data_IF_834195999100
#
_entry.id   IF_834195999100
#
_cell.length_a   1.000
_cell.length_b   1.000
_cell.length_c   1.000
_cell.angle_alpha   90.00
_cell.angle_beta   90.00
_cell.angle_gamma   90.00
#
_symmetry.space_group_name_H-M   'P 1'
#
loop_
_entity.id
_entity.type
_entity.pdbx_description
1 polymer ?
#
# COMPACT_ATOMS: atom_id res chain seq x y z
N UNK A 1 -6.91 -31.68 -2.99
CA UNK A 1 -7.51 -30.89 -2.21
C UNK A 1 -7.28 -30.52 -0.77
N UNK A 2 -6.26 -28.60 -1.27
CA UNK A 2 -5.50 -28.63 -0.07
C UNK A 2 -6.33 -28.50 1.25
N UNK A 3 -6.40 -28.42 2.78
CA UNK A 3 -6.77 -27.97 3.71
C UNK A 3 -7.02 -26.31 3.44
N UNK A 4 -7.92 -25.60 3.21
CA UNK A 4 -8.46 -24.20 3.32
C UNK A 4 -7.51 -23.95 5.32
N UNK A 5 -6.07 -23.30 4.56
CA UNK A 5 -6.02 -22.86 6.32
C UNK A 5 -6.87 -22.06 7.00
N UNK A 6 -7.39 -22.02 8.03
CA UNK A 6 -7.79 -20.93 8.88
C UNK A 6 -6.57 -20.11 9.26
N UNK A 7 -5.45 -19.91 8.20
CA UNK A 7 -4.54 -18.73 8.48
C UNK A 7 -4.48 -17.63 8.50
N UNK A 8 -3.78 -17.04 9.14
CA UNK A 8 -3.28 -15.49 9.40
C UNK A 8 -3.44 -14.85 8.15
N UNK A 9 -4.73 -13.96 8.12
CA UNK A 9 -4.95 -13.25 6.72
C UNK A 9 -4.15 -12.00 7.11
N UNK A 10 -3.14 -11.58 5.52
CA UNK A 10 -2.54 -10.71 5.88
C UNK A 10 -3.92 -9.32 5.18
N UNK A 11 -3.35 -7.90 5.51
CA UNK A 11 -4.23 -6.88 4.69
C UNK A 11 -3.93 -6.97 3.30
N UNK A 12 -3.10 -7.51 2.37
CA UNK A 12 -2.86 -7.60 1.29
C UNK A 12 -3.68 -8.17 0.62
N UNK A 13 -4.59 -9.41 1.16
CA UNK A 13 -4.89 -10.45 0.81
C UNK A 13 -6.70 -10.52 1.15
N UNK A 14 -6.78 -9.53 1.72
CA UNK A 14 -8.33 -9.57 1.90
C UNK A 14 -8.98 -7.93 0.70
N UNK A 15 -10.07 -8.23 0.44
CA UNK A 15 -10.67 -7.28 -0.45
C UNK A 15 -11.51 -6.30 0.54
N UNK A 16 -11.41 -4.90 0.16
CA UNK A 16 -11.13 -3.40 1.15
C UNK A 16 -11.94 -2.48 0.67
N UNK A 17 -12.39 -1.86 1.23
CA UNK A 17 -12.62 -0.45 0.83
C UNK A 17 -12.25 0.61 1.63
N UNK A 18 -11.99 1.52 1.36
CA UNK A 18 -10.73 2.62 1.79
C UNK A 18 -11.71 3.77 1.42
N UNK A 19 -12.16 4.83 2.11
CA UNK A 19 -12.38 6.61 1.62
C UNK A 19 -11.45 7.06 0.92
N UNK A 20 -10.20 6.96 0.99
CA UNK A 20 -9.15 7.40 0.19
C UNK A 20 -9.19 6.66 -1.27
N UNK A 21 -9.50 5.42 -1.49
CA UNK A 21 -9.69 5.13 -2.86
C UNK A 21 -11.33 6.08 -3.57
N UNK A 22 -12.29 5.67 -2.27
CA UNK A 22 -13.70 5.92 -2.94
C UNK A 22 -13.42 7.59 -3.93
N UNK A 23 -12.70 8.77 -3.12
CA UNK A 23 -12.14 9.85 -3.41
C UNK A 23 -11.38 10.23 -4.37
N UNK A 24 -10.57 9.09 -4.53
CA UNK A 24 -9.84 9.05 -5.82
C UNK A 24 -10.34 8.52 -7.11
N UNK A 25 -11.08 8.23 -6.81
CA UNK A 25 -12.23 7.32 -8.10
C UNK A 25 -13.60 7.87 -8.23
N UNK A 26 -13.61 8.99 -7.93
CA UNK A 26 -15.17 9.61 -8.02
C UNK A 26 -16.22 8.87 -7.27
N UNK A 27 -15.96 7.84 -6.32
CA UNK A 27 -16.79 7.39 -5.51
C UNK A 27 -17.40 8.32 -4.73
N UNK A 28 -16.97 8.81 -4.19
CA UNK A 28 -17.54 9.85 -3.20
C UNK A 28 -16.86 11.30 -3.31
N UNK A 29 -18.15 12.03 -3.96
CA UNK A 29 -18.20 13.60 -4.51
C UNK A 29 -19.37 14.19 -3.29
N UNK A 30 -18.62 15.46 -3.14
CA UNK A 30 -19.36 16.00 -2.03
C UNK A 30 -20.81 16.95 -2.95
N UNK A 31 -21.77 16.64 -2.55
CA UNK A 31 -23.01 17.18 -2.84
C UNK A 31 -24.04 16.13 -3.87
N UNK A 32 -23.58 15.07 -4.04
CA UNK A 32 -23.58 13.98 -5.62
C UNK A 32 -24.24 12.43 -4.47
N UNK A 33 -24.76 12.05 -5.22
CA UNK A 33 -25.31 10.88 -5.44
C UNK A 33 -24.17 9.99 -6.42
N UNK A 34 -23.73 8.82 -6.19
CA UNK A 34 -23.06 8.03 -7.41
C UNK A 34 -23.17 6.81 -7.28
N UNK A 35 -23.24 5.99 -8.25
CA UNK A 35 -23.43 4.34 -8.42
C UNK A 35 -22.19 3.94 -9.42
N UNK A 36 -21.74 2.77 -8.68
CA UNK A 36 -20.50 2.09 -9.44
C UNK A 36 -20.66 0.84 -9.42
N UNK A 37 -19.41 0.48 -9.33
CA UNK A 37 -18.99 -0.98 -9.21
C UNK A 37 -17.64 -1.07 -8.45
N UNK A 38 -17.09 -1.83 -7.45
CA UNK A 38 -15.08 -1.82 -6.42
C UNK A 38 -15.36 -3.63 -7.59
N UNK A 39 -14.27 -3.58 -7.76
CA UNK A 39 -13.78 -5.07 -8.47
C UNK A 39 -12.50 -5.33 -7.55
N UNK A 40 -12.32 -6.14 -7.53
CA UNK A 40 -10.84 -6.46 -6.85
C UNK A 40 -10.49 -8.17 -7.56
N UNK A 41 -9.33 -7.78 -8.29
CA UNK A 41 -8.50 -8.61 -9.27
C UNK A 41 -7.35 -9.47 -8.76
N UNK A 42 -6.60 -10.33 -9.25
CA UNK A 42 -5.42 -10.90 -8.43
C UNK A 42 -4.36 -10.70 -9.33
N UNK A 43 -3.66 -9.93 -8.49
CA UNK A 43 -2.59 -9.32 -9.08
C UNK A 43 -1.31 -10.06 -9.93
N UNK A 44 -1.42 -11.30 -9.93
CA UNK A 44 -0.73 -12.05 -10.49
C UNK A 44 -1.44 -12.39 -11.43
N UNK A 45 -2.35 -12.95 -11.97
CA UNK A 45 -2.81 -13.16 -12.86
C UNK A 45 -4.33 -12.44 -13.53
N UNK A 46 -4.28 -11.33 -12.77
CA UNK A 46 -5.42 -10.06 -13.66
C UNK A 46 -6.69 -10.83 -13.38
N UNK A 47 -7.35 -11.86 -12.72
CA UNK A 47 -8.31 -12.33 -13.39
C UNK A 47 -9.20 -11.68 -12.00
N UNK A 48 -10.52 -11.36 -12.18
CA UNK A 48 -11.45 -10.54 -11.39
C UNK A 48 -11.91 -11.40 -10.37
N UNK A 49 -11.43 -11.57 -8.59
CA UNK A 49 -11.84 -12.39 -7.80
C UNK A 49 -13.12 -11.99 -7.25
N UNK A 50 -13.20 -10.60 -7.17
CA UNK A 50 -14.68 -10.52 -6.58
C UNK A 50 -15.23 -8.92 -7.05
N UNK A 51 -16.58 -8.70 -6.86
CA UNK A 51 -17.01 -6.97 -7.55
C UNK A 51 -18.27 -7.08 -6.83
N UNK A 52 -18.70 -5.97 -6.01
CA UNK A 52 -19.92 -5.31 -5.50
C UNK A 52 -20.46 -3.75 -6.27
N UNK A 53 -21.93 -4.10 -6.24
CA UNK A 53 -22.82 -2.79 -6.34
C UNK A 53 -22.01 -1.69 -5.07
N UNK A 54 -21.59 -0.64 -5.24
CA UNK A 54 -21.58 0.03 -4.47
C UNK A 54 -22.31 1.39 -4.83
N UNK A 55 -22.96 2.65 -4.31
CA UNK A 55 -23.80 3.89 -4.38
C UNK A 55 -23.59 4.47 -2.89
N UNK A 56 -23.23 5.42 -3.20
CA UNK A 56 -22.62 6.71 -2.70
C UNK A 56 -23.47 7.53 -2.30
N UNK A 57 -24.11 8.11 -0.88
CA UNK A 57 -24.72 9.68 -1.10
C UNK A 57 -23.77 10.56 -0.20
N UNK A 58 -23.09 11.76 -0.41
CA UNK A 58 -22.36 12.49 0.21
C UNK A 58 -23.68 13.52 0.17
N UNK A 59 -24.50 14.40 0.70
CA UNK A 59 -25.47 15.20 0.84
C UNK A 59 -25.18 16.17 2.16
N UNK A 60 -25.66 17.35 2.32
CA UNK A 60 -25.45 17.95 3.64
C UNK A 60 -26.34 17.20 4.83
N UNK A 61 -26.95 16.49 4.63
CA UNK A 61 -28.00 16.15 5.33
C UNK A 61 -27.57 14.78 5.71
N UNK A 62 -27.21 13.67 5.15
CA UNK A 62 -27.24 12.34 4.97
C UNK A 62 -25.61 11.75 4.30
N UNK A 63 -24.87 11.05 4.66
CA UNK A 63 -23.56 10.28 4.38
C UNK A 63 -23.29 8.84 4.10
N UNK A 64 -23.52 8.47 3.35
CA UNK A 64 -23.68 6.67 3.62
C UNK A 64 -23.26 6.27 2.22
N UNK A 65 -22.08 4.93 2.62
CA UNK A 65 -22.26 3.97 1.26
C UNK A 65 -23.39 2.76 1.08
N UNK A 66 -24.26 2.51 0.17
CA UNK A 66 -24.98 1.33 0.38
C UNK A 66 -24.13 0.47 -0.87
N UNK A 67 -23.88 -0.89 0.37
CA UNK A 67 -23.32 -2.32 -0.53
C UNK A 67 -24.05 -3.21 -1.00
N UNK A 68 -24.29 -3.31 -2.34
CA UNK A 68 -24.95 -4.67 -3.09
C UNK A 68 -24.20 -5.88 -3.46
N UNK A 69 -24.14 -6.82 -2.81
CA UNK A 69 -23.66 -8.29 -3.57
C UNK A 69 -23.89 -9.66 -2.55
N UNK A 70 -23.56 -10.79 -3.61
CA UNK A 70 -23.97 -11.72 -3.05
C UNK A 70 -22.60 -12.50 -2.32
N UNK A 71 -23.02 -13.07 -1.18
CA UNK A 71 -22.14 -13.57 -0.59
C UNK A 71 -22.49 -14.88 0.13
N UNK A 72 -21.40 -15.69 -0.22
CA UNK A 72 -21.68 -17.53 0.05
C UNK A 72 -20.50 -17.80 0.74
N UNK A 73 -21.22 -18.48 2.20
CA UNK A 73 -20.91 -19.19 3.30
C UNK A 73 -19.98 -20.29 2.25
N UNK A 74 -18.90 -20.38 2.90
CA UNK A 74 -17.77 -21.39 2.24
C UNK A 74 -18.01 -22.84 2.84
N UNK A 75 -18.70 -23.21 4.13
CA UNK A 75 -18.66 -23.95 4.96
C UNK A 75 -19.89 -24.51 4.23
N UNK A 76 -21.31 -23.91 4.36
CA UNK A 76 -22.59 -24.42 3.83
C UNK A 76 -22.88 -24.39 2.50
N UNK A 77 -21.96 -23.69 1.34
CA UNK A 77 -22.65 -23.15 0.28
C UNK A 77 -23.38 -22.48 0.17
N UNK A 78 -24.36 -22.10 0.98
CA UNK A 78 -25.20 -21.43 1.17
C UNK A 78 -25.00 -19.58 0.40
N UNK A 79 -25.91 -19.05 -0.42
CA UNK A 79 -25.92 -17.80 -1.16
C UNK A 79 -26.78 -16.78 -0.37
N UNK A 80 -26.61 -15.54 0.04
CA UNK A 80 -27.22 -14.70 0.73
C UNK A 80 -26.93 -13.68 -0.11
N UNK A 81 -28.02 -12.95 -0.59
CA UNK A 81 -27.55 -11.08 -1.13
C UNK A 81 -27.64 -10.35 0.02
N UNK A 82 -26.42 -9.79 -0.04
CA UNK A 82 -26.30 -8.83 1.16
C UNK A 82 -26.51 -7.44 0.41
N UNK A 83 -27.89 -6.38 1.49
CA UNK A 83 -27.82 -5.13 0.88
C UNK A 83 -28.03 -4.40 2.11
N UNK A 84 -26.84 -3.33 2.64
CA UNK A 84 -26.50 -3.01 3.48
C UNK A 84 -25.86 -0.80 3.76
N UNK A 85 -26.57 -0.25 4.16
CA UNK A 85 -25.72 1.06 4.21
C UNK A 85 -24.57 1.04 5.57
N UNK A 86 -23.65 2.22 5.35
CA UNK A 86 -22.83 2.08 6.08
C UNK A 86 -22.67 3.41 6.23
N UNK A 87 -22.37 4.32 7.17
CA UNK A 87 -22.73 5.93 7.18
C UNK A 87 -21.15 6.39 7.31
N UNK A 88 -21.33 7.49 6.51
CA UNK A 88 -20.00 8.35 6.46
C UNK A 88 -19.42 9.55 7.63
N UNK A 89 -18.78 9.57 7.97
CA UNK A 89 -18.59 10.53 9.68
C UNK A 89 -17.76 11.46 9.14
N UNK A 90 -18.23 12.92 9.64
CA UNK A 90 -17.13 13.76 9.07
C UNK A 90 -16.62 14.34 10.46
N UNK A 91 -15.73 14.53 10.49
CA UNK A 91 -14.59 14.91 11.65
C UNK A 91 -13.96 16.40 11.46
N UNK A 92 -13.66 17.31 12.05
CA UNK A 92 -12.60 18.28 11.67
C UNK A 92 -10.96 18.06 11.87
N UNK A 93 -10.60 18.40 10.74
CA UNK A 93 -9.16 17.97 11.07
C UNK A 93 -8.40 18.59 12.08
N UNK A 94 -7.80 17.95 12.93
CA UNK A 94 -6.63 18.40 14.00
C UNK A 94 -5.60 19.42 13.24
N UNK A 95 -5.66 19.69 11.81
CA UNK A 95 -4.67 20.49 11.34
C UNK A 95 -5.59 22.25 11.62
N UNK A 96 -6.75 22.00 11.97
CA UNK A 96 -7.56 23.18 11.58
C UNK A 96 -8.40 23.38 10.44
N UNK A 97 -7.91 22.37 9.56
CA UNK A 97 -8.61 23.13 7.90
C UNK A 97 -9.18 22.16 7.41
N UNK A 98 -10.45 22.11 7.34
CA UNK A 98 -10.62 20.58 6.86
C UNK A 98 -11.32 19.68 7.29
N UNK A 99 -12.24 18.62 6.59
CA UNK A 99 -12.12 17.63 7.45
C UNK A 99 -11.92 16.35 7.10
N UNK A 100 -12.06 15.31 7.94
CA UNK A 100 -11.39 14.24 7.92
C UNK A 100 -12.58 13.25 7.88
N UNK A 101 -12.82 12.28 6.23
CA UNK A 101 -14.02 11.44 6.54
C UNK A 101 -13.63 10.19 7.08
N UNK A 102 -14.30 9.23 7.85
CA UNK A 102 -14.22 7.96 8.18
C UNK A 102 -15.87 7.23 7.95
N UNK A 103 -15.44 6.00 7.78
CA UNK A 103 -16.44 4.91 7.58
C UNK A 103 -17.17 4.81 9.50
N UNK A 104 -18.40 4.58 9.41
CA UNK A 104 -19.08 3.97 10.92
C UNK A 104 -19.31 2.43 10.76
N UNK A 105 -18.48 1.65 11.31
CA UNK A 105 -18.21 0.24 11.30
C UNK A 105 -19.66 -0.36 11.49
N UNK A 106 -20.15 -1.13 10.75
CA UNK A 106 -21.66 -2.15 10.98
C UNK A 106 -21.73 -2.28 12.15
N UNK A 107 -20.89 -3.18 12.27
CA UNK A 107 -20.60 -4.38 13.52
C UNK A 107 -20.33 -3.72 14.92
N UNK A 108 -19.26 -3.15 14.71
CA UNK A 108 -18.41 -2.51 16.46
C UNK A 108 -18.78 -0.83 16.42
N UNK A 109 -19.72 0.28 15.34
CA UNK A 109 -20.00 0.95 15.12
C UNK A 109 -18.91 2.25 15.55
N UNK A 110 -17.85 1.70 15.37
CA UNK A 110 -16.37 2.26 15.56
C UNK A 110 -16.04 3.02 13.97
N UNK A 111 -15.33 4.18 14.48
CA UNK A 111 -14.60 5.10 13.20
C UNK A 111 -13.65 4.56 12.61
N UNK A 112 -13.57 4.30 11.45
CA UNK A 112 -12.28 3.64 10.75
C UNK A 112 -12.36 4.34 9.46
N UNK A 113 -11.08 4.10 8.88
CA UNK A 113 -11.01 4.44 7.13
C UNK A 113 -10.82 3.50 5.89
N UNK A 114 -10.84 2.44 6.62
CA UNK A 114 -11.08 1.20 5.83
C UNK A 114 -11.73 -0.15 6.36
N UNK A 115 -12.27 -0.47 5.87
CA UNK A 115 -13.58 -1.65 5.94
C UNK A 115 -12.92 -2.87 5.23
N UNK A 116 -12.77 -4.24 5.43
CA UNK A 116 -12.18 -5.12 5.15
C UNK A 116 -13.11 -6.56 5.00
N UNK A 117 -13.09 -7.27 4.39
CA UNK A 117 -13.65 -8.36 3.90
C UNK A 117 -12.84 -9.68 3.97
N UNK A 118 -12.88 -9.95 5.39
CA UNK A 118 -11.76 -11.10 5.96
C UNK A 118 -12.85 -12.33 6.74
N UNK A 119 -12.19 -13.59 6.65
CA UNK A 119 -12.65 -14.70 7.69
C UNK A 119 -13.97 -14.95 7.24
N UNK A 120 -14.45 -15.02 6.04
CA UNK A 120 -15.81 -14.95 5.69
C UNK A 120 -17.01 -14.46 6.32
N UNK A 121 -17.00 -13.01 6.75
CA UNK A 121 -17.82 -12.31 6.94
C UNK A 121 -18.70 -11.77 6.07
N UNK A 122 -20.08 -11.97 6.38
CA UNK A 122 -21.27 -11.59 5.69
C UNK A 122 -20.75 -10.17 5.18
N UNK A 123 -20.27 -9.14 6.23
CA UNK A 123 -20.40 -7.82 5.78
C UNK A 123 -18.83 -7.19 5.61
N UNK A 124 -18.56 -6.46 5.42
CA UNK A 124 -17.26 -5.67 5.09
C UNK A 124 -17.35 -4.44 6.28
N UNK A 125 -16.08 -4.98 7.44
CA UNK A 125 -15.82 -4.53 8.94
C UNK A 125 -14.94 -3.97 9.20
N UNK A 126 -14.29 -2.60 10.28
CA UNK A 126 -13.58 -2.36 10.38
C UNK A 126 -12.36 -4.09 10.79
N UNK A 127 -11.29 -3.17 11.04
CA UNK A 127 -10.11 -4.65 11.28
C UNK A 127 -10.35 -4.95 12.96
N UNK A 128 -10.84 -4.33 13.76
CA UNK A 128 -10.93 -4.98 15.54
C UNK A 128 -12.34 -5.46 15.15
N UNK A 129 -13.27 -5.63 14.00
CA UNK A 129 -14.47 -6.41 14.64
C UNK A 129 -14.21 -7.87 14.30
N UNK A 130 -13.41 -8.16 13.90
CA UNK A 130 -12.83 -9.92 13.79
C UNK A 130 -12.27 -9.95 14.78
N UNK A 131 -13.05 -11.30 15.41
CA UNK A 131 -12.22 -12.01 16.33
C UNK A 131 -11.00 -12.69 15.63
N UNK A 132 -10.29 -12.98 14.94
CA UNK A 132 -9.00 -13.02 14.38
C UNK A 132 -8.18 -11.81 13.64
N UNK A 133 -7.27 -11.82 14.32
CA UNK A 133 -6.42 -10.65 14.08
C UNK A 133 -5.61 -10.36 12.21
N UNK A 134 -6.55 -9.65 11.54
CA UNK A 134 -5.49 -9.29 10.34
C UNK A 134 -4.70 -8.82 10.52
N UNK A 135 -3.26 -9.57 9.68
CA UNK A 135 -1.60 -8.93 9.92
C UNK A 135 -1.73 -8.04 8.57
N UNK A 136 -0.04 -7.38 8.99
CA UNK A 136 0.36 -6.93 8.14
C UNK A 136 1.32 -7.73 7.71
N UNK A 137 1.24 -7.87 6.30
CA UNK A 137 2.53 -9.26 5.15
C UNK A 137 3.91 -9.00 6.33
N UNK A 138 4.12 -8.11 6.66
CA UNK A 138 5.53 -8.10 7.67
C UNK A 138 5.62 -8.48 8.86
N UNK A 139 4.39 -9.05 9.50
CA UNK A 139 4.15 -9.67 10.79
C UNK A 139 4.28 -10.47 10.68
N UNK A 140 3.66 -11.47 9.50
CA UNK A 140 3.61 -12.90 9.23
C UNK A 140 4.84 -13.54 8.60
N UNK A 141 5.59 -12.56 8.18
CA UNK A 141 6.99 -12.64 7.92
C UNK A 141 8.29 -13.27 8.90
N UNK A 142 8.87 -14.55 8.46
CA UNK A 142 9.82 -15.05 9.61
C UNK A 142 11.18 -13.84 9.83
N UNK A 143 12.20 -13.50 10.55
CA UNK A 143 13.32 -13.02 10.63
C UNK A 143 14.20 -12.99 9.12
N UNK A 144 13.86 -14.49 9.17
CA UNK A 144 14.76 -14.80 7.80
C UNK A 144 14.61 -14.51 6.50
N UNK A 145 13.23 -14.44 6.31
CA UNK A 145 12.64 -13.88 5.39
C UNK A 145 12.33 -12.16 5.10
N UNK A 146 12.20 -11.71 6.34
CA UNK A 146 11.95 -10.78 6.18
C UNK A 146 13.16 -9.51 5.33
N UNK A 147 14.08 -9.69 5.37
CA UNK A 147 15.27 -8.67 4.64
C UNK A 147 14.76 -9.57 3.14
N UNK A 148 14.42 -10.25 2.68
CA UNK A 148 14.16 -10.93 1.54
C UNK A 148 13.01 -9.96 0.62
N UNK A 149 11.60 -10.14 1.38
CA UNK A 149 10.58 -9.86 0.83
C UNK A 149 10.77 -8.41 0.52
N UNK A 150 11.54 -7.65 1.71
CA UNK A 150 12.01 -6.19 1.49
C UNK A 150 12.87 -5.87 0.58
N UNK A 151 13.45 -6.92 -0.04
CA UNK A 151 14.53 -6.58 -1.29
C UNK A 151 13.70 -6.94 -2.28
N UNK A 152 12.88 -7.78 -2.75
CA UNK A 152 12.33 -7.89 -3.60
C UNK A 152 11.20 -6.26 -3.66
N UNK A 153 10.57 -5.96 -2.80
CA UNK A 153 9.68 -5.16 -2.90
C UNK A 153 10.29 -3.45 -3.63
N UNK A 154 11.60 -3.61 -3.07
CA UNK A 154 12.49 -2.28 -3.65
C UNK A 154 12.79 -2.69 -4.93
N UNK A 155 13.43 -3.79 -5.04
CA UNK A 155 13.98 -4.05 -6.79
C UNK A 155 12.11 -4.18 -7.43
N UNK A 156 11.18 -4.28 -7.26
CA UNK A 156 9.69 -4.25 -7.95
C UNK A 156 9.39 -2.53 -7.94
N UNK A 157 10.00 -1.19 -6.84
CA UNK A 157 9.71 0.04 -6.57
C UNK A 157 10.93 0.46 -7.69
N UNK A 158 12.25 0.29 -7.70
CA UNK A 158 13.22 0.36 -8.38
C UNK A 158 12.41 0.12 -10.03
N UNK A 159 11.89 -0.81 -10.56
CA UNK A 159 11.84 -1.40 -11.84
C UNK A 159 10.11 -0.48 -12.09
N UNK A 160 9.48 -0.11 -11.26
CA UNK A 160 8.26 0.73 -12.10
C UNK A 160 8.94 2.24 -11.96
N UNK A 161 10.04 3.20 -10.83
CA UNK A 161 10.54 4.37 -10.99
C UNK A 161 11.61 4.17 -12.15
N UNK A 162 12.03 3.41 -12.48
CA UNK A 162 12.76 3.34 -14.03
C UNK A 162 12.23 2.69 -15.21
N UNK A 163 11.09 2.41 -15.09
CA UNK A 163 10.33 2.27 -16.54
C UNK A 163 9.24 3.82 -16.71
N UNK A 164 10.05 4.77 -16.20
CA UNK A 164 9.28 5.76 -16.47
C UNK A 164 10.26 6.67 -18.07
N UNK A 165 9.27 6.97 -19.02
CA UNK A 165 10.40 7.55 -20.20
C UNK A 165 10.91 8.90 -19.75
N UNK A 166 10.73 9.57 -19.08
CA UNK A 166 11.11 10.92 -18.30
C UNK A 166 12.82 11.36 -17.49
N UNK A 167 13.48 10.57 -17.90
CA UNK A 167 14.66 10.16 -16.91
C UNK A 167 15.27 11.76 -16.19
N UNK A 168 14.90 12.64 -16.20
CA UNK A 168 15.15 14.23 -15.61
C UNK A 168 15.94 13.71 -13.85
N UNK A 169 17.55 13.84 -13.57
CA UNK A 169 17.45 13.21 -12.50
C UNK A 169 17.81 14.88 -11.58
N UNK A 170 18.02 15.52 -12.58
CA UNK A 170 18.32 17.31 -11.95
C UNK A 170 17.22 18.46 -12.85
N UNK A 171 16.83 19.40 -11.88
CA UNK A 171 16.37 20.42 -12.75
C UNK A 171 16.70 21.82 -12.01
N UNK A 172 17.30 22.76 -12.95
CA UNK A 172 17.96 23.71 -12.95
C UNK A 172 19.30 23.45 -11.42
N UNK A 173 19.96 22.61 -12.43
CA UNK A 173 21.09 22.12 -11.27
C UNK A 173 20.79 21.05 -10.16
N UNK A 174 19.55 21.19 -9.84
CA UNK A 174 19.28 20.26 -8.43
C UNK A 174 18.67 19.04 -8.82
N UNK A 175 18.89 18.33 -7.73
CA UNK A 175 18.14 16.93 -7.64
C UNK A 175 16.87 16.90 -7.68
N UNK A 176 16.33 16.40 -8.72
CA UNK A 176 14.57 16.20 -9.01
C UNK A 176 14.64 15.33 -7.28
N UNK A 177 12.95 15.44 -6.88
CA UNK A 177 12.11 14.72 -5.98
C UNK A 177 12.59 13.13 -6.31
N UNK A 178 12.42 12.88 -7.71
CA UNK A 178 12.43 11.31 -8.56
C UNK A 178 13.74 10.85 -8.06
N UNK A 179 14.55 11.50 -8.32
CA UNK A 179 16.39 11.77 -8.32
C UNK A 179 16.44 10.97 -6.82
N UNK A 180 16.03 11.55 -6.35
CA UNK A 180 16.68 11.92 -4.81
C UNK A 180 15.96 10.13 -4.13
N UNK A 181 14.42 10.18 -4.72
CA UNK A 181 13.76 8.90 -4.51
C UNK A 181 14.53 7.73 -5.14
N UNK A 182 15.63 7.49 -5.88
CA UNK A 182 15.74 6.59 -6.75
C UNK A 182 16.94 6.40 -6.14
N UNK A 183 17.70 7.42 -5.67
CA UNK A 183 18.95 7.00 -4.81
C UNK A 183 18.93 6.30 -3.60
N UNK A 184 17.48 7.15 -2.87
CA UNK A 184 17.49 6.27 -1.82
C UNK A 184 16.83 4.74 -1.50
N UNK A 185 15.92 4.42 -2.51
CA UNK A 185 15.68 2.93 -2.85
C UNK A 185 17.04 2.49 -3.56
N UNK A 186 17.77 2.63 -3.90
CA UNK A 186 19.24 2.01 -4.85
C UNK A 186 20.07 1.56 -3.45
N UNK A 187 20.13 2.70 -2.41
CA UNK A 187 20.98 2.43 -0.91
C UNK A 187 20.17 1.31 -0.12
N UNK A 188 18.73 1.63 0.02
CA UNK A 188 18.29 0.44 0.47
C UNK A 188 18.17 -0.67 -0.15
N UNK A 189 17.72 -1.23 -1.24
CA UNK A 189 18.54 -2.53 -2.35
C UNK A 189 19.60 -3.05 -1.89
N UNK A 190 20.80 -1.90 -2.11
CA UNK A 190 22.10 -2.99 -2.05
C UNK A 190 22.49 -2.66 -0.29
N UNK A 191 22.05 -2.08 0.40
CA UNK A 191 21.28 -2.61 2.06
C UNK A 191 20.88 -3.96 2.41
N UNK A 192 19.54 -3.95 1.90
CA UNK A 192 18.91 -5.50 1.81
C UNK A 192 19.35 -6.30 1.73
N UNK A 193 20.41 -5.99 0.41
CA UNK A 193 20.95 -7.44 -0.68
C UNK A 193 22.08 -8.17 0.59
N UNK A 194 23.05 -6.97 1.32
CA UNK A 194 23.13 -7.07 2.06
C UNK A 194 23.40 -8.09 3.29
N UNK A 195 22.16 -7.46 3.67
CA UNK A 195 21.32 -7.83 5.10
C UNK A 195 20.64 -9.40 5.05
N UNK A 196 20.10 -9.84 3.76
CA UNK A 196 19.59 -11.09 3.17
C UNK A 196 20.84 -12.30 3.33
N UNK A 197 21.69 -11.73 2.70
CA UNK A 197 22.68 -12.84 2.83
C UNK A 197 23.40 -13.20 4.07
N UNK A 198 23.47 -12.17 5.13
CA UNK A 198 24.10 -12.37 6.55
C UNK A 198 23.73 -14.12 6.97
N UNK A 199 22.92 -14.79 6.78
CA UNK A 199 22.45 -15.55 7.57
C UNK A 199 23.02 -17.13 6.35
N UNK A 200 23.68 -16.97 5.59
CA UNK A 200 24.17 -18.08 4.59
C UNK A 200 25.54 -17.90 4.01
N UNK A 201 26.17 -16.81 4.89
CA UNK A 201 27.62 -16.84 4.47
C UNK A 201 28.45 -17.27 5.84
N UNK A 202 28.89 -17.93 6.31
CA UNK A 202 30.33 -18.37 6.90
C UNK A 202 31.29 -17.70 7.21
N UNK A 203 31.15 -16.12 6.41
CA UNK A 203 32.70 -15.53 6.48
C UNK A 203 31.81 -14.01 6.71
N UNK A 204 32.35 -13.08 7.69
CA UNK A 204 32.03 -11.86 8.10
C UNK A 204 31.29 -10.61 7.13
N UNK A 205 30.22 -10.36 7.28
CA UNK A 205 30.16 -9.68 5.67
C UNK A 205 31.34 -8.62 6.03
N UNK A 206 31.65 -7.97 4.82
CA UNK A 206 32.65 -6.70 4.37
C UNK A 206 32.36 -5.57 5.01
N UNK A 207 32.59 -5.15 6.18
CA UNK A 207 32.09 -3.55 6.72
C UNK A 207 32.97 -2.66 5.66
N UNK A 208 32.21 -2.56 4.54
CA UNK A 208 32.10 -1.32 4.16
C UNK A 208 30.92 -0.43 3.88
N UNK A 209 31.09 0.98 4.33
CA UNK A 209 30.15 2.05 5.02
C UNK A 209 29.60 2.26 3.37
N UNK A 210 28.27 2.02 3.31
CA UNK A 210 27.37 1.97 2.34
C UNK A 210 27.34 4.04 2.17
N UNK A 211 27.71 4.52 0.84
CA UNK A 211 27.67 6.07 0.65
C UNK A 211 25.84 5.86 0.99
N UNK A 212 25.94 7.43 1.82
CA UNK A 212 24.70 7.87 1.85
C UNK A 212 23.81 8.67 0.73
N UNK A 213 22.51 7.79 0.71
CA UNK A 213 21.95 8.88 -0.88
C UNK A 213 21.71 10.32 -0.92
N UNK A 214 21.56 10.72 -1.95
CA UNK A 214 21.30 12.06 -2.10
C UNK A 214 20.09 12.85 -1.63
N UNK A 215 19.76 14.02 -1.02
CA UNK A 215 18.70 14.59 -0.48
C UNK A 215 18.83 15.17 -1.29
N UNK A 216 17.28 15.82 -1.33
CA UNK A 216 16.18 16.36 -2.32
C UNK A 216 16.72 17.74 -2.34
N UNK A 217 17.08 18.43 -3.14
CA UNK A 217 17.39 19.75 -3.14
C UNK A 217 18.80 20.53 -3.10
N UNK A 218 19.62 19.02 -3.14
CA UNK A 218 21.15 19.45 -2.85
C UNK A 218 22.06 19.40 -4.42
N UNK A 219 22.99 20.45 -4.31
CA UNK A 219 23.62 21.45 -5.69
C UNK A 219 24.81 20.07 -6.00
N UNK A 220 24.22 19.31 -7.16
CA UNK A 220 25.53 18.48 -7.30
C UNK A 220 26.29 18.81 -8.45
N UNK A 221 27.87 19.05 -7.87
CA UNK A 221 28.59 18.94 -9.45
C UNK A 221 28.29 17.58 -10.82
N UNK A 222 27.98 18.82 -11.51
CA UNK A 222 27.39 17.94 -12.97
C UNK A 222 28.26 16.40 -13.68
N UNK A 223 29.44 16.62 -12.85
CA UNK A 223 30.53 15.60 -13.76
C UNK A 223 30.17 14.24 -13.04
N UNK A 224 29.65 14.04 -11.63
CA UNK A 224 29.58 12.53 -11.01
C UNK A 224 28.29 12.18 -11.90
N UNK A 225 27.31 12.54 -12.70
CA UNK A 225 26.34 11.68 -13.09
C UNK A 225 26.35 11.73 -14.55
N UNK A 226 27.64 12.27 -14.97
CA UNK A 226 27.75 12.22 -17.05
C UNK A 226 29.04 10.87 -17.28
N UNK A 227 29.15 10.47 -16.60
CA UNK A 227 30.27 8.96 -16.70
C UNK A 227 29.23 8.07 -16.85
N UNK A 228 29.44 7.15 -17.45
CA UNK A 228 28.00 5.88 -17.76
C UNK A 228 28.72 4.89 -17.15
N UNK A 229 29.74 4.64 -16.48
CA UNK A 229 29.56 3.68 -15.49
C UNK A 229 29.75 4.15 -13.70
N UNK A 230 29.05 5.52 -13.90
CA UNK A 230 28.82 5.98 -12.73
C UNK A 230 27.02 6.45 -12.44
N UNK A 231 26.94 6.14 -14.16
CA UNK A 231 24.90 6.41 -14.08
C UNK A 231 24.40 5.59 -13.28
N UNK A 232 24.63 4.29 -12.65
CA UNK A 232 24.53 3.43 -11.29
C UNK A 232 24.78 4.08 -9.98
N UNK A 233 25.58 4.95 -9.70
CA UNK A 233 25.65 5.32 -7.94
C UNK A 233 25.35 6.70 -8.13
N UNK A 234 23.85 6.89 -7.35
CA UNK A 234 23.41 7.82 -7.08
C UNK A 234 24.06 8.03 -5.28
N UNK A 235 25.13 8.10 -5.02
CA UNK A 235 25.58 8.49 -3.71
C UNK A 235 26.33 9.00 -3.75
N UNK A 236 26.80 9.81 -2.83
CA UNK A 236 27.58 11.18 -2.19
C UNK A 236 28.77 10.22 -1.61
N UNK A 237 30.12 9.97 -1.76
CA UNK A 237 30.77 9.90 -0.97
C UNK A 237 31.13 11.11 0.07
N UNK A 238 31.16 11.07 1.38
CA UNK A 238 31.40 11.71 2.54
C UNK A 238 32.86 10.92 2.65
N UNK A 239 34.01 12.32 2.42
CA UNK A 239 35.26 12.41 2.42
C UNK A 239 35.32 12.08 4.48
N UNK A 240 35.90 11.36 4.52
CA UNK A 240 36.26 11.43 6.54
C UNK A 240 36.96 12.45 6.38
N UNK A 241 37.08 13.68 6.87
CA UNK A 241 38.31 14.49 7.56
C UNK A 241 39.00 13.57 8.44
#
# INVERSE_FOLDING_TARGET
>A
MGRKGTGAVAVGECNRISIKYLQNNGYLIKGCATKGKLSWSDRRTGQQMAAITIYTVFGPIEKYIRLQYLHTDPHTGEARVMDYTIQIIEQPSNLGKGSVLYFQCPTTWRRCRVLYDAYHSPMFQCRQAFKQRIYYPAQQASKLLRPLESYLAVCDRLKQLTGYSRNAYTYDGKVTARAAKLAELQYKHDYLNKERWKYTTTRAPYKHLLPKPLKKGSTVQAAILKDPANRLALYCYVSPD
#
